data_IF_063103051886
#
_entry.id   IF_063103051886
#
_cell.length_a   1.000
_cell.length_b   1.000
_cell.length_c   1.000
_cell.angle_alpha   90.00
_cell.angle_beta   90.00
_cell.angle_gamma   90.00
#
_symmetry.space_group_name_H-M   'P 1'
#
loop_
_entity.id
_entity.type
_entity.pdbx_description
1 polymer ?
#
# COMPACT_ATOMS: atom_id res chain seq x y z
N UNK A 1 3.56 -5.91 -26.19
CA UNK A 1 2.91 -7.12 -24.80
C UNK A 1 4.00 -6.95 -23.28
N UNK A 2 3.72 -6.19 -23.19
CA UNK A 2 4.38 -5.68 -21.76
C UNK A 2 3.92 -4.83 -20.65
N UNK A 3 2.25 -4.58 -20.55
CA UNK A 3 1.78 -3.92 -19.58
C UNK A 3 1.31 -4.43 -18.23
N UNK A 4 1.40 -5.80 -17.99
CA UNK A 4 1.01 -6.77 -17.15
C UNK A 4 1.86 -6.62 -15.97
N UNK A 5 3.75 -6.46 -16.63
CA UNK A 5 4.39 -6.27 -15.64
C UNK A 5 4.68 -5.14 -14.45
N UNK A 6 4.27 -3.94 -15.18
CA UNK A 6 4.24 -2.38 -14.24
C UNK A 6 3.62 -2.75 -13.22
N UNK A 7 2.67 -3.28 -12.72
CA UNK A 7 1.69 -3.25 -12.00
C UNK A 7 2.27 -4.37 -10.64
N UNK A 8 3.29 -4.81 -10.60
CA UNK A 8 3.13 -6.36 -9.60
C UNK A 8 4.43 -5.68 -8.93
N UNK A 9 4.97 -5.60 -7.46
CA UNK A 9 6.01 -5.27 -6.45
C UNK A 9 6.65 -6.69 -6.12
N UNK A 10 7.64 -7.04 -5.90
CA UNK A 10 8.30 -7.69 -4.96
C UNK A 10 8.74 -7.25 -3.70
N UNK A 11 7.96 -7.85 -2.46
CA UNK A 11 9.29 -7.61 -1.61
C UNK A 11 10.21 -8.10 -0.45
N UNK A 12 11.35 -7.97 -0.22
CA UNK A 12 12.05 -8.70 0.39
C UNK A 12 11.85 -8.12 2.00
N UNK A 13 11.92 -9.02 2.92
CA UNK A 13 12.39 -8.81 4.32
C UNK A 13 13.01 -9.97 4.81
N UNK A 14 14.10 -9.73 5.83
CA UNK A 14 14.92 -10.64 6.53
C UNK A 14 14.88 -12.23 5.72
N UNK A 15 15.15 -12.43 4.26
CA UNK A 15 15.61 -13.63 3.59
C UNK A 15 14.00 -13.98 3.45
N UNK A 16 12.30 -13.35 3.64
CA UNK A 16 11.46 -13.78 2.79
C UNK A 16 10.80 -12.73 2.06
N UNK A 17 10.41 -13.67 0.89
CA UNK A 17 9.37 -12.80 0.25
C UNK A 17 8.60 -12.74 0.21
N UNK A 18 7.79 -11.37 -0.10
CA UNK A 18 6.33 -11.89 -0.59
C UNK A 18 6.02 -10.81 -1.87
N UNK A 19 5.13 -10.45 -2.50
CA UNK A 19 4.58 -9.50 -3.44
C UNK A 19 3.16 -8.53 -3.48
N UNK A 20 2.62 -7.86 -3.85
CA UNK A 20 1.88 -6.90 -4.29
C UNK A 20 1.69 -6.30 -5.03
N UNK A 21 0.72 -5.73 -5.77
CA UNK A 21 0.15 -4.40 -7.19
C UNK A 21 -1.15 -4.55 -6.99
N UNK A 22 -1.07 -3.73 -8.43
CA UNK A 22 -2.34 -3.15 -8.42
C UNK A 22 -3.49 -4.66 -8.77
N UNK A 23 -4.61 -4.61 -8.24
CA UNK A 23 -5.51 -5.33 -8.31
C UNK A 23 -6.61 -5.26 -9.58
N UNK A 24 -6.59 -5.54 -10.58
CA UNK A 24 -7.71 -5.14 -11.54
C UNK A 24 -9.19 -4.96 -10.86
N UNK A 25 -9.51 -6.61 -10.61
CA UNK A 25 -10.70 -6.40 -10.10
C UNK A 25 -11.30 -6.08 -9.36
N UNK A 26 -9.96 -5.40 -8.07
CA UNK A 26 -10.87 -4.62 -7.13
C UNK A 26 -10.49 -2.89 -7.35
N UNK A 27 -9.68 -2.66 -8.25
CA UNK A 27 -9.50 -1.65 -9.33
C UNK A 27 -8.71 -1.12 -7.71
N UNK A 28 -7.63 -1.64 -6.93
CA UNK A 28 -7.03 -1.54 -5.98
C UNK A 28 -5.34 -1.56 -5.76
N UNK A 29 -4.74 -1.09 -5.02
CA UNK A 29 -3.23 -1.91 -4.62
C UNK A 29 -3.47 -2.86 -3.96
N UNK A 30 -3.17 -4.15 -3.65
CA UNK A 30 -2.98 -4.91 -2.23
C UNK A 30 -1.99 -5.92 -2.65
N UNK A 31 -1.97 -6.43 -1.31
CA UNK A 31 0.12 -7.47 -1.10
C UNK A 31 -0.60 -8.53 -0.15
N UNK A 32 0.56 -9.09 -0.12
CA UNK A 32 0.42 -10.41 1.24
C UNK A 32 1.35 -9.67 1.71
N UNK A 33 1.14 -9.78 2.85
CA UNK A 33 2.04 -9.91 4.16
C UNK A 33 3.09 -11.13 4.02
N UNK A 34 4.35 -11.95 5.00
CA UNK A 34 5.08 -12.41 4.70
C UNK A 34 4.82 -14.22 5.27
N UNK A 35 3.46 -14.13 6.01
CA UNK A 35 2.49 -15.18 5.92
C UNK A 35 1.52 -15.74 5.10
N UNK A 36 1.42 -14.58 4.15
CA UNK A 36 0.55 -14.46 2.91
C UNK A 36 -1.25 -14.43 3.00
N UNK A 37 -1.41 -13.53 3.97
CA UNK A 37 -2.76 -12.85 4.72
C UNK A 37 -2.59 -11.39 3.81
N UNK A 38 -3.51 -11.27 2.95
CA UNK A 38 -3.87 -10.04 1.90
C UNK A 38 -4.40 -8.81 2.93
N UNK A 39 -3.75 -8.12 2.22
CA UNK A 39 -4.15 -6.79 2.54
C UNK A 39 -4.68 -5.83 1.00
N UNK A 40 -5.68 -4.89 1.26
CA UNK A 40 -6.18 -4.09 0.02
C UNK A 40 -5.92 -2.43 0.80
N UNK A 41 -5.45 -1.63 0.33
CA UNK A 41 -5.52 0.04 0.24
C UNK A 41 -7.21 0.06 -0.19
N UNK A 42 -7.14 0.91 0.62
CA UNK A 42 -8.87 1.59 -0.16
C UNK A 42 -8.76 3.10 -0.27
N UNK A 43 -8.89 3.32 -1.28
CA UNK A 43 -9.30 5.15 -1.36
C UNK A 43 -10.22 5.48 -0.70
N UNK A 44 -9.76 6.39 0.67
CA UNK A 44 -11.08 6.83 1.39
C UNK A 44 -11.83 7.75 0.30
N UNK A 45 -13.12 8.58 0.33
CA UNK A 45 -13.70 9.14 -0.10
C UNK A 45 -13.03 11.29 -0.28
N UNK A 46 -12.02 11.37 0.30
CA UNK A 46 -10.83 12.42 0.55
C UNK A 46 -9.57 11.66 -0.23
N UNK A 47 -9.33 11.74 -1.37
CA UNK A 47 -8.06 11.75 -2.46
C UNK A 47 -6.99 11.48 -1.46
N UNK A 48 -6.54 12.41 -0.56
CA UNK A 48 -5.40 12.27 0.50
C UNK A 48 -5.87 11.06 1.85
N UNK A 49 -6.84 10.34 1.78
CA UNK A 49 -6.76 9.46 3.10
C UNK A 49 -7.10 8.07 2.19
N UNK A 50 -6.10 7.07 2.43
CA UNK A 50 -5.88 5.89 2.36
C UNK A 50 -6.23 4.85 3.44
N UNK A 51 -6.99 3.83 3.27
CA UNK A 51 -7.22 2.77 4.33
C UNK A 51 -6.51 1.05 4.12
N UNK A 52 -5.89 0.49 5.17
CA UNK A 52 -5.24 -0.63 4.54
C UNK A 52 -6.61 -1.30 5.02
N UNK A 53 -6.77 -2.49 5.05
CA UNK A 53 -8.26 -3.05 4.72
C UNK A 53 -7.27 -4.79 4.42
N UNK A 54 -7.80 -5.48 5.66
CA UNK A 54 -7.60 -7.18 5.62
C UNK A 54 -8.94 -7.62 4.93
N UNK A 55 -8.45 -9.04 4.58
CA UNK A 55 -9.26 -9.68 3.34
C UNK A 55 -10.90 -10.04 3.95
N UNK A 56 -10.75 -9.83 5.25
CA UNK A 56 -12.32 -9.69 5.85
C UNK A 56 -12.81 -8.45 5.69
N UNK A 57 -11.99 -7.31 5.44
CA UNK A 57 -12.62 -5.83 5.45
C UNK A 57 -12.01 -5.17 6.49
N UNK A 58 -11.48 -5.76 7.77
CA UNK A 58 -11.18 -4.77 8.86
C UNK A 58 -10.10 -3.86 8.78
N UNK A 59 -10.22 -2.30 8.53
CA UNK A 59 -9.35 -1.46 9.04
C UNK A 59 -8.21 -1.83 9.63
N UNK A 60 -7.05 -2.05 9.64
CA UNK A 60 -5.53 -2.47 10.15
C UNK A 60 -4.79 -0.94 10.14
N UNK A 61 -4.87 -0.59 9.16
CA UNK A 61 -4.26 0.80 9.33
C UNK A 61 -4.98 2.31 8.28
N UNK A 62 -4.72 2.99 8.70
CA UNK A 62 -4.76 4.56 8.02
C UNK A 62 -3.56 5.22 7.58
N UNK A 63 -3.86 5.51 5.82
CA UNK A 63 -2.83 6.18 5.68
C UNK A 63 -3.30 8.12 5.08
N UNK A 64 -2.88 8.99 5.98
CA UNK A 64 -3.01 10.24 5.55
C UNK A 64 -2.09 10.65 5.00
N UNK A 65 -2.32 10.97 3.52
CA UNK A 65 -1.11 11.62 3.03
C UNK A 65 -2.01 13.66 2.67
N UNK A 66 -0.91 14.30 3.31
CA UNK A 66 -1.18 15.88 3.20
C UNK A 66 -0.54 16.31 2.30
N UNK A 67 -0.68 16.37 1.00
CA UNK A 67 -0.10 17.50 -0.12
C UNK A 67 -0.05 18.67 0.34
N UNK A 68 0.74 19.50 0.85
CA UNK A 68 0.99 20.83 0.94
C UNK A 68 1.69 21.53 0.47
N UNK A 69 2.17 21.82 -0.62
CA UNK A 69 3.41 22.75 -1.23
C UNK A 69 3.93 20.93 -2.14
N UNK A 70 3.73 20.08 -2.18
CA UNK A 70 4.36 18.74 -2.92
C UNK A 70 5.33 17.79 -2.00
N UNK A 71 5.55 18.84 -0.45
CA UNK A 71 5.94 17.41 0.18
C UNK A 71 5.05 17.18 0.96
N UNK A 72 5.10 15.47 0.27
CA UNK A 72 4.08 14.37 1.05
C UNK A 72 4.29 14.58 2.30
N UNK A 73 3.26 15.12 3.33
CA UNK A 73 3.35 14.67 4.50
C UNK A 73 2.16 13.76 5.08
N UNK A 74 2.61 12.70 5.35
CA UNK A 74 1.89 11.19 5.41
C UNK A 74 1.97 11.28 7.34
N UNK A 75 0.79 10.49 7.75
CA UNK A 75 0.47 10.18 8.49
C UNK A 75 0.11 8.63 8.52
N UNK A 76 0.71 7.74 8.74
CA UNK A 76 0.78 6.42 9.01
C UNK A 76 -0.17 6.20 10.65
N UNK A 77 -1.10 5.23 10.72
CA UNK A 77 -2.00 5.02 11.57
C UNK A 77 -2.00 3.82 12.02
N UNK A 78 -1.71 2.80 12.66
CA UNK A 78 -1.96 1.25 12.86
C UNK A 78 -3.22 1.21 13.73
N UNK A 79 -4.51 0.83 13.49
CA UNK A 79 -5.59 0.84 14.35
C UNK A 79 -5.91 -0.51 15.07
N UNK A 80 -5.11 -1.41 14.55
CA UNK A 80 -4.86 -2.44 15.50
C UNK A 80 -3.19 -3.06 15.57
N UNK A 81 -2.74 -4.23 16.60
CA UNK A 81 -1.68 -4.74 16.35
C UNK A 81 -0.81 -5.70 15.20
N UNK A 82 -0.07 -4.50 14.58
CA UNK A 82 0.34 -4.97 13.45
C UNK A 82 2.41 -5.83 13.84
N UNK A 83 2.36 -6.16 12.69
CA UNK A 83 3.71 -6.77 12.36
C UNK A 83 5.04 -6.29 11.92
N UNK A 84 6.45 -6.01 12.42
CA UNK A 84 7.00 -5.13 11.80
C UNK A 84 7.46 -5.38 10.30
N UNK A 85 7.07 -6.57 9.88
CA UNK A 85 7.06 -7.06 8.61
C UNK A 85 5.87 -6.22 7.86
N UNK A 86 4.56 -6.08 8.31
CA UNK A 86 3.54 -5.30 7.99
C UNK A 86 4.20 -4.15 7.93
N UNK A 87 4.41 -3.46 9.10
CA UNK A 87 4.85 -2.00 8.63
C UNK A 87 5.72 -1.45 7.81
N UNK A 88 6.67 -2.26 7.44
CA UNK A 88 8.13 -2.24 6.63
C UNK A 88 7.04 -2.09 4.84
N UNK A 89 6.22 -3.33 4.93
CA UNK A 89 5.34 -3.07 3.80
C UNK A 89 4.42 -1.85 3.16
N UNK A 90 3.86 -1.52 4.46
CA UNK A 90 3.09 -0.24 4.22
C UNK A 90 4.14 0.89 3.80
N UNK A 91 5.08 1.22 4.69
CA UNK A 91 5.82 1.70 3.93
C UNK A 91 6.45 2.18 2.89
N UNK A 92 6.78 0.58 2.38
CA UNK A 92 7.17 0.66 0.88
C UNK A 92 5.83 0.99 -0.16
N UNK A 93 5.04 0.70 0.25
CA UNK A 93 3.70 1.09 -0.62
C UNK A 93 3.15 2.01 -0.80
N UNK A 94 3.99 3.27 0.59
CA UNK A 94 3.68 4.41 -0.04
C UNK A 94 4.64 5.33 -0.53
N UNK A 95 5.85 4.69 -0.57
CA UNK A 95 6.55 5.19 -1.77
C UNK A 95 6.74 5.07 -3.07
N UNK A 96 5.79 3.65 -3.53
CA UNK A 96 5.76 3.41 -4.90
C UNK A 96 4.10 4.42 -5.09
N UNK A 97 3.25 4.88 -4.28
CA UNK A 97 2.11 5.93 -5.17
C UNK A 97 2.90 6.87 -4.62
N UNK A 98 3.89 7.36 -4.09
CA UNK A 98 4.47 8.88 -4.14
C UNK A 98 5.11 8.46 -5.75
N UNK A 99 5.63 7.30 -6.32
CA UNK A 99 6.17 7.62 -7.37
C UNK A 99 5.46 7.49 -8.46
N UNK A 100 4.34 6.96 -8.56
CA UNK A 100 3.24 7.00 -9.65
C UNK A 100 2.97 8.00 -10.01
N UNK A 101 2.45 9.10 -8.40
CA UNK A 101 2.70 10.61 -8.77
C UNK A 101 3.76 10.90 -9.51
N UNK A 102 4.40 10.66 -9.29
CA UNK A 102 5.69 11.97 -9.82
C UNK A 102 5.79 11.17 -11.31
N UNK A 103 5.61 10.29 -11.71
CA UNK A 103 5.91 9.78 -12.92
C UNK A 103 4.39 9.85 -14.01
N UNK A 104 3.75 10.55 -13.70
CA UNK A 104 2.46 11.44 -14.21
C UNK A 104 2.74 12.39 -14.68
N UNK A 105 3.86 12.79 -14.33
CA UNK A 105 4.20 14.09 -15.08
C UNK A 105 5.08 14.24 -16.20
#
# INVERSE_FOLDING_TARGET
>A
MDRVRKDQAQFAYQGKMTNGGFDMGKSTWAFHDFDGKRYDWVAGIMQNCWKLEDSEGQVVAQFIGMSRDYKVKATLTFLTKVSESLISLVLLTTKLINYDEATKR
#
